data_IF_319624348101
#
_entry.id   IF_319624348101
#
_cell.length_a   1.000
_cell.length_b   1.000
_cell.length_c   1.000
_cell.angle_alpha   90.00
_cell.angle_beta   90.00
_cell.angle_gamma   90.00
#
_symmetry.space_group_name_H-M   'P 1'
#
loop_
_entity.id
_entity.type
_entity.pdbx_description
1 polymer ?
#
# COMPACT_ATOMS: atom_id res chain seq x y z
N UNK A 1 -98.33 -41.32 -26.92
CA UNK A 1 -99.11 -41.22 -25.81
C UNK A 1 -98.20 -40.50 -24.59
N UNK A 2 -98.95 -40.16 -23.76
CA UNK A 2 -98.24 -38.67 -22.66
C UNK A 2 -97.40 -39.57 -21.53
N UNK A 3 -96.00 -38.54 -21.11
CA UNK A 3 -95.92 -38.66 -20.12
C UNK A 3 -94.40 -39.60 -19.66
N UNK A 4 -93.56 -39.36 -18.68
CA UNK A 4 -92.63 -38.05 -18.00
C UNK A 4 -91.76 -38.31 -17.36
N UNK A 5 -90.84 -37.54 -17.44
CA UNK A 5 -89.26 -36.78 -16.51
C UNK A 5 -88.63 -37.99 -16.30
N UNK A 6 -87.22 -37.39 -16.80
CA UNK A 6 -85.79 -36.92 -16.23
C UNK A 6 -85.34 -37.69 -14.44
N UNK A 7 -84.13 -37.83 -14.63
CA UNK A 7 -82.96 -36.75 -15.40
C UNK A 7 -81.40 -37.51 -14.95
N UNK A 8 -80.44 -37.36 -15.80
CA UNK A 8 -79.19 -38.29 -16.11
C UNK A 8 -78.50 -37.75 -16.89
N UNK A 9 -77.02 -36.96 -17.39
CA UNK A 9 -76.22 -37.34 -16.17
C UNK A 9 -74.96 -36.43 -17.22
N UNK A 10 -73.89 -35.42 -16.30
CA UNK A 10 -72.56 -35.79 -16.76
C UNK A 10 -72.42 -33.82 -17.95
N UNK A 11 -71.47 -34.40 -17.24
CA UNK A 11 -70.64 -32.14 -18.24
C UNK A 11 -69.70 -32.58 -19.35
N UNK A 12 -69.39 -31.24 -19.88
CA UNK A 12 -68.96 -31.20 -21.16
C UNK A 12 -68.31 -29.89 -21.04
N UNK A 13 -66.97 -30.10 -21.20
CA UNK A 13 -66.18 -28.52 -21.73
C UNK A 13 -66.24 -27.39 -22.78
N UNK A 14 -65.90 -26.16 -22.65
CA UNK A 14 -65.81 -25.68 -23.62
C UNK A 14 -64.57 -24.47 -23.10
N UNK A 15 -63.91 -24.26 -24.23
CA UNK A 15 -62.28 -23.55 -23.89
C UNK A 15 -62.57 -22.28 -24.47
N UNK A 16 -62.15 -20.90 -24.49
CA UNK A 16 -62.31 -19.65 -25.36
C UNK A 16 -60.81 -19.37 -25.75
N UNK A 17 -60.66 -19.38 -27.07
CA UNK A 17 -59.52 -18.69 -27.54
C UNK A 17 -60.01 -17.16 -27.49
N UNK A 18 -59.37 -16.32 -27.18
CA UNK A 18 -58.32 -14.97 -27.47
C UNK A 18 -57.24 -14.91 -27.95
N UNK A 19 -57.37 -14.27 -29.12
CA UNK A 19 -56.07 -14.28 -29.92
C UNK A 19 -55.73 -12.22 -29.44
N UNK A 20 -54.00 -12.45 -29.17
CA UNK A 20 -53.72 -10.79 -28.72
C UNK A 20 -52.86 -10.81 -29.62
N UNK A 21 -52.16 -9.73 -30.62
CA UNK A 21 -51.61 -9.48 -31.01
C UNK A 21 -50.80 -8.64 -30.19
N UNK A 22 -49.61 -9.09 -29.43
CA UNK A 22 -48.65 -8.80 -28.44
C UNK A 22 -47.34 -8.77 -29.62
N UNK A 23 -47.10 -7.18 -30.05
CA UNK A 23 -45.89 -6.61 -30.29
C UNK A 23 -44.97 -7.37 -30.00
N UNK A 24 -43.65 -8.06 -30.58
CA UNK A 24 -42.41 -8.92 -29.75
C UNK A 24 -41.27 -7.30 -29.35
N UNK A 25 -41.62 -6.77 -28.51
CA UNK A 25 -40.48 -6.45 -27.67
C UNK A 25 -39.20 -7.11 -27.48
N UNK A 26 -37.95 -7.10 -28.27
CA UNK A 26 -37.17 -8.09 -27.45
C UNK A 26 -36.77 -7.26 -26.48
N UNK A 27 -37.34 -7.86 -25.51
CA UNK A 27 -36.16 -7.60 -24.09
C UNK A 27 -34.74 -7.92 -23.77
N UNK A 28 -34.43 -6.98 -24.31
CA UNK A 28 -32.92 -6.30 -24.35
C UNK A 28 -32.30 -6.86 -22.82
N UNK A 29 -32.64 -8.04 -22.60
CA UNK A 29 -31.69 -8.54 -21.04
C UNK A 29 -30.39 -8.57 -21.35
N UNK A 30 -29.56 -7.20 -20.68
CA UNK A 30 -28.46 -6.92 -19.91
C UNK A 30 -27.34 -8.42 -20.10
N UNK A 31 -26.64 -8.36 -21.51
CA UNK A 31 -26.02 -9.64 -21.82
C UNK A 31 -24.71 -9.41 -20.54
N UNK A 32 -25.06 -10.57 -19.80
CA UNK A 32 -23.80 -10.21 -18.16
C UNK A 32 -22.76 -10.95 -19.39
N UNK A 33 -21.78 -9.89 -19.03
CA UNK A 33 -20.13 -10.05 -19.85
C UNK A 33 -19.84 -10.85 -19.01
N UNK A 34 -20.02 -11.81 -18.56
CA UNK A 34 -19.01 -13.20 -17.89
C UNK A 34 -17.62 -13.37 -18.89
N UNK A 35 -16.51 -13.24 -18.56
CA UNK A 35 -15.11 -13.62 -18.79
C UNK A 35 -14.41 -13.50 -18.01
N UNK A 36 -13.82 -14.81 -18.26
CA UNK A 36 -12.40 -14.93 -17.75
C UNK A 36 -10.97 -13.76 -18.56
N UNK A 37 -10.30 -13.66 -17.68
CA UNK A 37 -9.14 -12.53 -18.62
C UNK A 37 -8.03 -13.40 -18.04
N UNK A 38 -7.06 -13.07 -18.64
CA UNK A 38 -5.79 -13.39 -18.30
C UNK A 38 -4.70 -12.76 -19.13
N UNK A 39 -3.35 -11.89 -18.73
CA UNK A 39 -2.75 -11.70 -19.06
C UNK A 39 -1.14 -11.87 -18.78
N UNK A 40 -0.37 -11.71 -20.04
CA UNK A 40 1.01 -11.85 -19.73
C UNK A 40 2.35 -11.31 -20.84
N UNK A 41 3.20 -10.80 -20.32
CA UNK A 41 4.35 -10.82 -21.07
C UNK A 41 4.62 -11.72 -22.28
N UNK A 42 4.75 -11.34 -23.16
CA UNK A 42 5.25 -12.61 -24.51
C UNK A 42 7.08 -12.26 -24.59
N UNK A 43 7.20 -10.97 -25.07
CA UNK A 43 8.89 -10.61 -25.28
C UNK A 43 8.94 -9.85 -25.09
N UNK A 44 10.31 -9.51 -24.16
CA UNK A 44 11.00 -8.10 -23.59
C UNK A 44 12.05 -7.61 -25.10
N UNK A 45 12.24 -8.63 -25.88
CA UNK A 45 13.09 -8.64 -26.85
C UNK A 45 12.95 -8.24 -28.25
N UNK A 46 11.57 -6.99 -27.96
CA UNK A 46 11.65 -6.07 -29.69
C UNK A 46 12.31 -5.37 -29.94
N UNK A 47 13.16 -5.16 -30.99
CA UNK A 47 13.53 -3.67 -31.56
C UNK A 47 13.34 -2.58 -32.07
N UNK A 48 13.10 -1.39 -31.82
CA UNK A 48 12.67 -0.26 -32.62
C UNK A 48 11.84 0.32 -30.98
N UNK A 49 11.11 1.25 -32.04
CA UNK A 49 10.07 2.17 -30.80
C UNK A 49 9.58 1.36 -29.91
N UNK A 50 9.12 0.14 -30.40
CA UNK A 50 8.75 -1.21 -29.15
C UNK A 50 9.56 -2.22 -29.04
N UNK A 51 9.97 -1.84 -27.83
CA UNK A 51 10.85 -3.07 -26.66
C UNK A 51 9.98 -4.28 -26.56
N UNK A 52 8.98 -4.45 -25.81
CA UNK A 52 8.03 -5.28 -25.68
C UNK A 52 6.71 -6.18 -26.29
N UNK A 53 6.43 -7.27 -26.47
CA UNK A 53 4.93 -7.68 -26.85
C UNK A 53 4.06 -8.06 -25.10
N UNK A 54 3.33 -7.38 -24.94
CA UNK A 54 2.21 -8.18 -24.07
C UNK A 54 0.94 -9.12 -25.16
N UNK A 55 0.27 -9.76 -23.98
CA UNK A 55 -0.85 -10.42 -24.13
C UNK A 55 -1.85 -10.27 -23.83
N UNK A 56 -3.37 -9.90 -23.93
CA UNK A 56 -4.62 -10.72 -22.87
C UNK A 56 -5.14 -11.60 -23.43
N UNK A 57 -6.17 -12.62 -22.93
CA UNK A 57 -6.25 -14.03 -23.53
C UNK A 57 -7.67 -13.48 -23.00
N UNK A 58 -8.72 -13.01 -23.07
CA UNK A 58 -10.23 -13.19 -23.24
C UNK A 58 -10.71 -14.38 -23.63
N UNK A 59 -11.75 -15.11 -22.52
CA UNK A 59 -12.37 -15.64 -22.82
C UNK A 59 -13.51 -16.00 -22.08
N UNK A 60 -14.70 -15.94 -23.03
CA UNK A 60 -16.01 -16.04 -22.76
C UNK A 60 -16.63 -17.16 -22.20
N UNK A 61 -16.93 -16.72 -21.10
CA UNK A 61 -17.96 -17.46 -20.02
C UNK A 61 -19.77 -17.43 -19.82
N UNK A 62 -19.72 -16.49 -20.63
CA UNK A 62 -21.37 -16.16 -20.60
C UNK A 62 -21.82 -17.59 -21.72
N UNK A 63 -23.40 -17.50 -21.70
CA UNK A 63 -23.87 -18.22 -22.59
C UNK A 63 -24.16 -18.02 -23.80
N UNK A 64 -23.78 -16.38 -24.19
CA UNK A 64 -23.67 -15.61 -25.61
C UNK A 64 -22.73 -15.42 -25.98
N UNK A 65 -22.74 -15.15 -27.74
CA UNK A 65 -21.62 -14.15 -28.46
C UNK A 65 -21.48 -13.37 -27.76
N UNK A 66 -20.12 -12.44 -27.51
CA UNK A 66 -19.83 -11.39 -27.30
C UNK A 66 -19.66 -10.48 -28.93
N UNK A 67 -20.30 -9.88 -29.31
CA UNK A 67 -20.05 -9.42 -30.31
C UNK A 67 -19.19 -7.81 -30.65
N UNK A 68 -19.00 -6.93 -31.38
CA UNK A 68 -18.19 -6.47 -31.81
C UNK A 68 -18.62 -4.84 -31.20
N UNK A 69 -19.54 -4.59 -30.35
CA UNK A 69 -20.04 -3.48 -29.61
C UNK A 69 -20.76 -3.39 -28.54
N UNK A 70 -20.87 -2.39 -28.03
CA UNK A 70 -21.85 -1.94 -26.48
C UNK A 70 -20.95 -2.36 -25.36
N UNK A 71 -19.39 -2.90 -25.77
CA UNK A 71 -18.46 -2.92 -24.18
C UNK A 71 -17.21 -2.47 -24.43
N UNK A 72 -16.17 -1.90 -23.25
CA UNK A 72 -14.65 -1.95 -23.05
C UNK A 72 -14.48 -2.92 -22.02
N UNK A 73 -13.54 -3.11 -22.26
CA UNK A 73 -12.25 -3.31 -20.77
C UNK A 73 -11.37 -2.02 -20.55
N UNK A 74 -11.78 -1.61 -19.60
CA UNK A 74 -11.08 -0.52 -18.78
C UNK A 74 -9.83 -1.33 -17.91
N UNK A 75 -8.68 -0.73 -17.68
CA UNK A 75 -7.22 -1.50 -16.67
C UNK A 75 -6.69 -0.01 -16.46
N UNK A 76 -6.12 -0.19 -15.41
CA UNK A 76 -4.33 0.57 -15.25
C UNK A 76 -3.68 0.04 -15.08
N UNK A 77 -2.28 0.43 -16.67
CA UNK A 77 -0.81 0.11 -16.43
C UNK A 77 -0.05 1.21 -16.39
N UNK A 78 0.80 0.81 -15.83
CA UNK A 78 2.02 1.73 -16.25
C UNK A 78 2.15 2.84 -17.47
N UNK A 79 2.13 4.05 -17.42
CA UNK A 79 2.22 4.88 -18.69
C UNK A 79 3.19 4.25 -19.45
N UNK A 80 2.50 3.58 -20.94
CA UNK A 80 3.36 3.41 -21.99
C UNK A 80 2.89 3.42 -23.67
N UNK A 81 3.68 4.15 -24.39
CA UNK A 81 3.07 3.98 -25.70
C UNK A 81 2.20 2.95 -26.43
N UNK A 82 1.87 2.46 -27.01
CA UNK A 82 0.58 1.45 -27.32
C UNK A 82 0.60 1.13 -28.93
N UNK A 83 1.29 0.27 -29.44
CA UNK A 83 0.95 -0.13 -30.80
C UNK A 83 0.24 -1.45 -31.19
N UNK A 84 -0.59 -2.04 -31.77
CA UNK A 84 -1.57 -2.92 -31.95
C UNK A 84 -0.77 -3.63 -33.41
N UNK A 85 -1.02 -4.60 -33.54
CA UNK A 85 -1.39 -5.65 -34.43
C UNK A 85 -2.00 -5.23 -35.73
N UNK A 86 -1.73 -5.37 -36.90
CA UNK A 86 -2.60 -4.43 -38.12
C UNK A 86 -3.91 -5.65 -38.03
N UNK A 87 -4.18 -6.61 -37.65
CA UNK A 87 -5.33 -7.63 -38.00
C UNK A 87 -5.75 -7.92 -36.26
N UNK A 88 -5.65 -7.55 -35.42
CA UNK A 88 -5.75 -7.43 -34.07
C UNK A 88 -7.56 -7.85 -33.85
N UNK A 89 -7.99 -8.63 -33.08
CA UNK A 89 -9.36 -9.14 -33.03
C UNK A 89 -9.59 -7.85 -31.87
N UNK A 90 -8.61 -7.07 -30.92
CA UNK A 90 -9.47 -6.13 -29.66
C UNK A 90 -8.59 -5.21 -30.14
N UNK A 91 -8.57 -4.38 -29.64
CA UNK A 91 -7.54 -3.24 -30.05
C UNK A 91 -7.22 -2.31 -28.83
N UNK A 92 -6.36 -2.70 -28.07
CA UNK A 92 -6.16 -1.68 -27.01
C UNK A 92 -5.59 -0.13 -26.92
N UNK A 93 -6.06 0.62 -26.29
CA UNK A 93 -5.96 2.10 -26.34
C UNK A 93 -5.20 2.90 -25.39
N UNK A 94 -4.07 3.50 -24.84
CA UNK A 94 -3.76 4.35 -24.04
C UNK A 94 -4.56 5.68 -24.14
N UNK A 95 -5.54 6.24 -22.83
CA UNK A 95 -6.23 7.24 -22.84
C UNK A 95 -5.62 8.32 -21.77
N UNK A 96 -5.57 8.17 -21.00
CA UNK A 96 -4.44 9.76 -19.92
C UNK A 96 -3.78 8.63 -19.31
N UNK A 97 -3.01 9.48 -18.13
CA UNK A 97 -1.79 9.04 -16.98
C UNK A 97 -1.81 6.98 -17.35
N UNK A 98 -1.98 6.44 -16.29
CA UNK A 98 -1.92 4.93 -16.53
C UNK A 98 -3.08 4.44 -16.70
N UNK A 99 -4.13 4.50 -17.54
CA UNK A 99 -5.27 4.70 -17.88
C UNK A 99 -5.83 4.03 -19.11
N UNK A 100 -5.79 2.81 -19.48
CA UNK A 100 -6.36 2.14 -21.23
C UNK A 100 -7.46 1.51 -21.01
N UNK A 101 -7.25 1.41 -22.17
CA UNK A 101 -9.07 0.34 -22.10
C UNK A 101 -8.54 -0.14 -23.54
N UNK A 102 -9.36 -1.77 -23.67
CA UNK A 102 -9.91 -2.89 -24.87
C UNK A 102 -10.59 -2.56 -25.10
N UNK A 103 -11.05 -2.33 -26.50
CA UNK A 103 -12.67 -2.34 -27.58
C UNK A 103 -12.27 -3.83 -28.73
N UNK A 104 -13.64 -3.93 -29.05
CA UNK A 104 -13.58 -4.82 -30.22
C UNK A 104 -13.02 -4.58 -31.26
N UNK A 105 -11.90 -5.31 -32.32
CA UNK A 105 -12.48 -4.38 -33.43
C UNK A 105 -13.60 -4.65 -34.52
N UNK A 106 -13.71 -4.30 -35.48
CA UNK A 106 -14.87 -4.56 -36.23
C UNK A 106 -15.47 -5.74 -36.86
N UNK A 107 -14.57 -6.92 -36.82
CA UNK A 107 -14.79 -8.21 -37.19
C UNK A 107 -14.91 -9.00 -35.48
N UNK A 108 -14.74 -8.84 -34.76
CA UNK A 108 -15.08 -9.21 -33.65
C UNK A 108 -16.16 -9.98 -33.22
N UNK A 109 -15.81 -11.39 -33.04
CA UNK A 109 -17.24 -12.47 -32.33
C UNK A 109 -15.99 -12.92 -31.38
N UNK A 110 -16.95 -13.59 -30.57
CA UNK A 110 -16.70 -14.47 -29.25
C UNK A 110 -17.76 -15.28 -28.41
N UNK A 111 -17.80 -16.55 -29.61
CA UNK A 111 -18.96 -17.49 -28.98
C UNK A 111 -18.79 -18.18 -27.67
N UNK A 112 -19.57 -18.80 -26.86
CA UNK A 112 -19.77 -19.01 -25.82
C UNK A 112 -18.26 -20.08 -25.63
N UNK A 113 -17.93 -20.17 -24.37
CA UNK A 113 -16.45 -20.69 -24.05
C UNK A 113 -15.30 -20.59 -25.30
N UNK A 114 -15.40 -19.86 -26.26
CA UNK A 114 -14.53 -19.67 -27.11
C UNK A 114 -13.32 -18.91 -26.43
N UNK A 115 -12.10 -18.19 -26.56
CA UNK A 115 -10.98 -17.65 -26.05
C UNK A 115 -10.18 -17.29 -27.14
N UNK A 116 -10.06 -16.05 -27.14
CA UNK A 116 -9.24 -15.00 -28.19
C UNK A 116 -8.08 -14.31 -27.34
N UNK A 117 -6.90 -14.17 -28.50
CA UNK A 117 -5.86 -13.38 -27.68
C UNK A 117 -5.54 -12.51 -28.09
N UNK A 118 -5.08 -11.36 -27.58
CA UNK A 118 -4.86 -9.83 -28.28
C UNK A 118 -3.40 -9.54 -27.77
N UNK A 119 -2.87 -9.46 -28.69
CA UNK A 119 -1.22 -9.15 -28.81
C UNK A 119 -1.11 -7.46 -28.81
N UNK A 120 -0.36 -6.80 -27.92
CA UNK A 120 0.06 -5.52 -28.12
C UNK A 120 1.60 -5.05 -28.14
N UNK A 121 1.84 -4.18 -28.59
CA UNK A 121 3.53 -4.22 -28.46
C UNK A 121 3.26 -2.52 -27.64
N UNK A 122 4.21 -2.47 -26.73
CA UNK A 122 4.62 -1.47 -25.81
C UNK A 122 5.97 -0.68 -26.00
N UNK A 123 6.36 0.55 -26.07
CA UNK A 123 7.49 1.14 -25.46
C UNK A 123 7.88 0.82 -24.04
N UNK A 124 9.05 0.35 -24.38
CA UNK A 124 10.31 -0.30 -22.95
C UNK A 124 9.58 -2.04 -22.24
N UNK A 125 10.29 -2.44 -21.35
CA UNK A 125 10.10 -3.53 -21.08
C UNK A 125 9.10 -3.51 -20.19
N UNK A 126 8.68 -4.72 -19.42
CA UNK A 126 7.79 -5.12 -18.52
C UNK A 126 8.49 -6.42 -17.69
N UNK A 127 8.84 -6.26 -16.83
CA UNK A 127 10.01 -7.43 -15.85
C UNK A 127 9.70 -7.55 -14.82
N UNK A 128 8.28 -7.45 -13.91
CA UNK A 128 7.93 -7.66 -13.07
C UNK A 128 6.37 -7.92 -13.04
N UNK A 129 5.68 -8.95 -12.34
CA UNK A 129 4.16 -8.87 -12.48
C UNK A 129 3.55 -7.42 -11.87
N UNK A 130 4.14 -6.69 -11.25
CA UNK A 130 3.83 -5.29 -10.87
C UNK A 130 3.48 -4.13 -11.68
N UNK A 131 3.94 -4.57 -13.43
CA UNK A 131 4.17 -3.94 -14.74
C UNK A 131 2.24 -4.61 -15.30
N UNK A 132 2.17 -5.08 -14.61
CA UNK A 132 0.92 -6.27 -15.10
C UNK A 132 -0.41 -4.74 -15.18
N UNK A 133 -1.47 -5.42 -15.45
CA UNK A 133 -2.80 -4.48 -15.60
C UNK A 133 -3.38 -4.60 -14.53
N UNK A 134 -3.84 -3.82 -13.39
CA UNK A 134 -4.19 -3.47 -12.44
C UNK A 134 -5.97 -3.26 -12.83
N UNK A 135 -6.54 -4.35 -11.69
CA UNK A 135 -7.69 -3.86 -11.53
C UNK A 135 -9.05 -4.02 -13.28
N UNK A 136 -9.11 -4.70 -13.66
CA UNK A 136 -9.54 -4.75 -15.13
C UNK A 136 -11.36 -4.65 -14.66
N UNK A 137 -11.76 -3.73 -15.38
CA UNK A 137 -13.32 -3.93 -15.00
C UNK A 137 -14.38 -3.64 -16.38
N UNK A 138 -14.79 -4.34 -16.54
CA UNK A 138 -15.96 -3.93 -17.90
C UNK A 138 -16.93 -2.74 -17.70
N UNK A 139 -17.02 -1.81 -18.66
CA UNK A 139 -17.75 -1.00 -19.22
C UNK A 139 -19.24 -1.35 -20.25
N UNK A 140 -20.48 -1.37 -20.23
CA UNK A 140 -21.24 -1.69 -21.15
C UNK A 140 -22.04 -0.10 -21.50
N UNK A 141 -22.00 -0.47 -22.55
CA UNK A 141 -23.05 0.81 -23.61
C UNK A 141 -24.08 0.44 -24.47
N UNK A 142 -25.31 1.48 -24.08
CA UNK A 142 -26.07 0.87 -25.62
C UNK A 142 -25.67 1.34 -26.86
N UNK A 143 -26.77 1.41 -27.72
CA UNK A 143 -26.94 1.54 -29.37
C UNK A 143 -26.39 3.27 -29.46
N UNK A 144 -26.89 3.95 -28.81
CA UNK A 144 -26.50 5.46 -28.46
C UNK A 144 -24.69 5.79 -27.91
N UNK A 145 -24.31 5.00 -27.38
CA UNK A 145 -23.14 5.08 -26.81
C UNK A 145 -23.07 5.35 -25.44
N UNK A 146 -24.37 5.52 -24.42
CA UNK A 146 -24.49 5.89 -23.30
C UNK A 146 -23.89 4.29 -22.38
N UNK A 147 -23.16 5.05 -21.63
CA UNK A 147 -22.82 4.14 -20.53
C UNK A 147 -23.86 3.51 -19.87
N UNK A 148 -24.25 1.92 -19.58
CA UNK A 148 -24.98 1.16 -19.11
C UNK A 148 -24.77 -0.07 -17.85
N UNK A 149 -23.65 -0.05 -17.48
CA UNK A 149 -23.30 -0.81 -16.52
C UNK A 149 -21.63 -0.52 -16.27
N UNK A 150 -20.69 -0.74 -15.17
CA UNK A 150 -19.64 -0.73 -14.61
C UNK A 150 -19.36 -2.24 -13.98
N UNK A 151 -18.49 -3.35 -14.28
CA UNK A 151 -18.68 -4.22 -13.23
C UNK A 151 -17.14 -4.42 -13.54
N UNK A 152 -16.53 -5.28 -12.18
CA UNK A 152 -15.49 -5.71 -11.94
C UNK A 152 -15.15 -6.87 -12.64
N UNK A 153 -13.88 -6.94 -13.35
CA UNK A 153 -13.62 -8.48 -13.75
C UNK A 153 -12.97 -9.35 -12.61
N UNK A 154 -13.63 -10.20 -12.51
CA UNK A 154 -13.30 -11.19 -11.09
C UNK A 154 -12.27 -12.28 -11.23
N UNK A 155 -12.21 -12.71 -12.63
CA UNK A 155 -11.57 -14.07 -13.14
C UNK A 155 -10.65 -13.54 -13.56
N UNK A 156 -9.59 -12.62 -13.40
CA UNK A 156 -8.55 -11.84 -13.75
C UNK A 156 -7.26 -12.59 -13.34
N UNK A 157 -6.31 -13.09 -14.16
CA UNK A 157 -5.23 -13.87 -13.34
C UNK A 157 -3.71 -13.01 -14.83
N UNK A 158 -2.96 -12.85 -13.84
CA UNK A 158 -1.31 -12.51 -14.39
C UNK A 158 -0.49 -14.36 -14.85
N UNK A 159 -0.29 -14.51 -15.52
CA UNK A 159 0.99 -15.78 -16.13
C UNK A 159 1.88 -15.40 -15.70
N UNK A 160 2.53 -16.47 -14.85
CA UNK A 160 3.67 -16.37 -14.70
C UNK A 160 4.84 -15.97 -15.63
N UNK A 161 6.01 -15.26 -15.22
CA UNK A 161 6.96 -14.92 -16.13
C UNK A 161 8.44 -15.80 -15.81
N UNK A 162 8.29 -17.13 -17.02
CA UNK A 162 8.90 -18.17 -16.60
C UNK A 162 9.95 -18.29 -17.74
N UNK A 163 10.47 -17.68 -18.65
CA UNK A 163 11.28 -17.36 -19.84
C UNK A 163 12.07 -16.24 -19.69
N UNK A 164 14.01 -16.40 -20.39
CA UNK A 164 14.28 -15.15 -20.25
C UNK A 164 13.35 -13.89 -21.03
N UNK A 165 13.39 -13.90 -21.77
CA UNK A 165 12.51 -13.12 -22.77
C UNK A 165 11.25 -12.46 -22.04
N UNK A 166 10.88 -13.07 -20.79
CA UNK A 166 10.04 -12.37 -20.34
C UNK A 166 10.16 -11.84 -18.77
N UNK A 167 11.43 -12.09 -18.54
CA UNK A 167 12.02 -11.85 -17.11
C UNK A 167 13.44 -10.68 -17.77
N UNK A 168 13.95 -10.89 -18.41
CA UNK A 168 15.35 -9.62 -18.70
C UNK A 168 14.54 -8.51 -19.44
N UNK A 169 15.16 -7.47 -19.59
CA UNK A 169 15.21 -6.35 -20.21
C UNK A 169 15.45 -6.19 -21.89
N UNK A 170 15.97 -7.03 -21.94
CA UNK A 170 16.65 -7.19 -23.59
C UNK A 170 17.66 -8.48 -23.75
N UNK A 171 18.63 -8.35 -24.58
CA UNK A 171 19.26 -9.38 -25.08
C UNK A 171 20.93 -9.10 -24.14
N UNK A 172 21.09 -7.83 -23.94
CA UNK A 172 22.09 -7.72 -23.30
C UNK A 172 22.05 -7.01 -21.88
N UNK A 173 20.50 -7.72 -21.04
CA UNK A 173 20.38 -7.76 -19.52
C UNK A 173 21.55 -8.53 -18.93
N UNK A 174 22.07 -7.81 -18.70
CA UNK A 174 23.31 -8.44 -17.30
C UNK A 174 22.80 -8.59 -16.08
N UNK A 175 21.75 -8.19 -15.56
CA UNK A 175 21.17 -8.34 -14.30
C UNK A 175 20.42 -9.77 -13.88
N UNK A 176 21.29 -10.35 -13.28
CA UNK A 176 21.05 -12.50 -12.99
C UNK A 176 19.59 -12.21 -12.25
N UNK A 177 18.91 -13.19 -12.71
CA UNK A 177 17.50 -13.62 -12.20
C UNK A 177 17.24 -13.88 -10.97
N UNK A 178 17.04 -13.55 -10.24
CA UNK A 178 16.43 -14.04 -8.68
C UNK A 178 16.40 -15.35 -8.66
N UNK A 179 17.18 -16.21 -7.79
CA UNK A 179 16.99 -17.38 -7.72
C UNK A 179 17.08 -17.80 -6.20
N UNK A 180 16.25 -19.20 -5.75
CA UNK A 180 16.97 -19.41 -4.08
C UNK A 180 18.39 -19.81 -4.26
N UNK A 181 19.00 -20.43 -5.02
CA UNK A 181 20.24 -20.75 -5.07
C UNK A 181 21.06 -19.79 -4.81
N UNK A 182 21.02 -18.73 -5.95
CA UNK A 182 21.70 -17.10 -5.88
C UNK A 182 21.49 -16.64 -4.60
N UNK A 183 20.38 -16.48 -4.13
CA UNK A 183 20.25 -15.77 -2.84
C UNK A 183 20.80 -16.82 -1.83
N UNK A 184 20.83 -17.16 -1.63
CA UNK A 184 21.98 -18.69 -1.04
C UNK A 184 23.27 -18.30 -1.07
N UNK A 185 23.91 -18.07 -1.90
CA UNK A 185 25.15 -17.74 -2.54
C UNK A 185 25.47 -16.54 -2.05
N UNK A 186 24.69 -15.70 -2.41
CA UNK A 186 24.83 -13.79 -2.09
C UNK A 186 24.85 -13.80 -0.67
N UNK A 187 24.06 -15.01 0.12
CA UNK A 187 23.95 -14.78 1.49
C UNK A 187 25.14 -16.03 2.09
N UNK A 188 25.97 -16.40 2.11
CA UNK A 188 27.22 -17.30 2.19
C UNK A 188 28.14 -16.14 2.67
N UNK A 189 28.05 -15.57 2.76
CA UNK A 189 29.20 -13.88 3.66
C UNK A 189 28.54 -13.86 4.94
N UNK A 190 27.11 -13.71 5.09
CA UNK A 190 26.85 -13.66 6.41
C UNK A 190 26.88 -14.60 7.82
N UNK A 191 26.94 -14.18 8.92
CA UNK A 191 26.98 -15.31 9.87
C UNK A 191 26.48 -14.67 10.61
N UNK A 192 25.80 -15.78 11.86
CA UNK A 192 25.02 -15.58 13.19
C UNK A 192 25.81 -14.86 14.16
N UNK A 193 25.69 -13.17 14.42
CA UNK A 193 26.68 -13.07 15.21
C UNK A 193 26.02 -13.62 16.51
N UNK A 194 27.17 -13.78 17.77
CA UNK A 194 25.95 -13.68 19.11
C UNK A 194 25.96 -12.55 20.00
N UNK A 195 24.96 -12.50 21.30
CA UNK A 195 24.15 -11.51 21.52
C UNK A 195 25.37 -10.51 21.82
N UNK A 196 26.34 -10.85 22.40
CA UNK A 196 27.41 -10.20 23.23
C UNK A 196 28.17 -9.25 22.26
N UNK A 197 28.46 -9.39 20.97
CA UNK A 197 29.03 -8.52 20.20
C UNK A 197 27.57 -7.50 19.07
N UNK A 198 26.36 -7.73 19.72
CA UNK A 198 25.26 -6.69 19.12
C UNK A 198 25.31 -5.36 19.13
N UNK A 199 25.18 -4.49 18.36
CA UNK A 199 24.88 -3.39 18.54
C UNK A 199 23.50 -3.06 18.78
N UNK A 200 23.28 -2.69 20.20
CA UNK A 200 22.05 -2.15 20.47
C UNK A 200 20.97 -1.21 20.11
N UNK A 201 21.92 -0.13 19.80
CA UNK A 201 21.43 0.73 19.45
C UNK A 201 21.50 1.46 18.15
N UNK A 202 20.04 1.66 17.37
CA UNK A 202 20.11 2.49 16.30
C UNK A 202 19.31 3.64 15.90
N UNK A 203 19.36 4.87 15.40
CA UNK A 203 20.59 4.83 14.11
C UNK A 203 22.24 4.87 15.38
N UNK A 204 23.39 4.20 15.05
CA UNK A 204 24.66 4.02 15.72
C UNK A 204 25.20 5.62 15.97
N UNK A 205 25.36 5.60 17.86
CA UNK A 205 25.81 6.73 18.41
C UNK A 205 27.46 7.25 18.32
N UNK A 206 27.59 8.45 18.17
CA UNK A 206 28.91 8.86 18.05
C UNK A 206 29.62 8.29 19.28
N UNK A 207 29.72 7.51 20.19
CA UNK A 207 29.98 6.87 21.43
C UNK A 207 29.16 5.97 22.27
N UNK A 208 29.93 4.85 22.33
CA UNK A 208 29.04 4.27 23.66
C UNK A 208 30.36 3.10 24.15
N UNK A 209 29.86 3.29 25.67
CA UNK A 209 30.57 2.63 26.11
C UNK A 209 30.00 1.52 26.94
N UNK A 210 30.12 0.41 27.13
CA UNK A 210 29.16 -0.47 28.13
C UNK A 210 29.58 -1.40 29.37
N UNK A 211 29.92 -1.27 30.40
CA UNK A 211 30.58 -1.63 31.78
C UNK A 211 29.40 -2.69 32.01
N UNK A 212 29.87 -3.94 33.24
CA UNK A 212 29.61 -5.01 33.26
C UNK A 212 28.48 -4.50 34.28
N UNK A 213 27.16 -4.66 34.02
CA UNK A 213 25.92 -4.56 34.97
C UNK A 213 24.64 -4.27 34.08
N UNK A 214 23.34 -4.59 34.96
CA UNK A 214 22.05 -4.19 34.39
C UNK A 214 21.31 -3.42 35.24
N UNK A 215 20.70 -2.57 34.79
CA UNK A 215 19.40 -1.75 35.72
C UNK A 215 18.58 -2.37 35.55
N UNK A 216 17.03 -2.85 36.88
CA UNK A 216 15.91 -2.91 36.76
C UNK A 216 14.99 -1.44 36.45
N UNK A 217 14.59 -1.42 35.38
CA UNK A 217 13.40 -0.54 35.07
C UNK A 217 11.91 -0.80 35.52
N UNK A 218 11.69 -0.41 37.01
CA UNK A 218 10.05 -0.25 37.50
C UNK A 218 9.99 0.69 37.89
N UNK A 219 8.10 1.08 37.98
CA UNK A 219 8.03 2.13 39.05
C UNK A 219 8.67 2.44 40.49
N UNK A 220 9.44 1.56 40.84
CA UNK A 220 10.48 1.77 41.91
C UNK A 220 11.44 3.10 42.05
N UNK A 221 11.75 3.63 40.27
CA UNK A 221 12.28 4.89 40.13
C UNK A 221 11.46 5.98 39.90
N UNK A 222 11.74 7.02 40.50
CA UNK A 222 10.77 7.98 39.68
C UNK A 222 11.47 9.05 38.81
N UNK A 223 11.21 9.44 37.83
CA UNK A 223 11.14 10.21 36.62
C UNK A 223 11.37 11.85 37.27
N UNK A 224 12.75 12.45 37.10
CA UNK A 224 12.70 13.92 37.73
C UNK A 224 13.14 14.18 36.76
N UNK A 225 12.44 15.75 36.27
CA UNK A 225 12.64 16.65 35.11
C UNK A 225 12.69 17.76 35.32
N UNK A 226 13.53 18.48 34.73
CA UNK A 226 13.51 20.28 34.26
C UNK A 226 12.51 20.75 33.84
N UNK A 227 12.07 21.93 33.81
CA UNK A 227 10.69 22.02 33.42
C UNK A 227 10.29 22.44 32.49
N UNK A 228 11.55 22.53 31.47
CA UNK A 228 11.80 22.80 30.31
C UNK A 228 10.75 21.10 29.07
N UNK A 229 10.87 20.53 30.59
CA UNK A 229 11.04 18.81 30.05
C UNK A 229 10.12 18.11 29.97
N UNK A 230 8.67 18.68 30.10
CA UNK A 230 6.99 18.18 30.82
C UNK A 230 6.98 17.27 30.02
N UNK A 231 6.97 18.06 28.75
CA UNK A 231 6.14 16.55 27.68
C UNK A 231 7.23 15.30 27.67
N UNK A 232 8.64 15.64 27.93
CA UNK A 232 9.44 14.52 27.16
C UNK A 232 9.20 13.60 28.43
N UNK A 233 9.03 14.25 29.69
CA UNK A 233 8.61 13.03 31.17
C UNK A 233 7.40 12.34 30.88
N UNK A 234 6.32 13.01 30.30
CA UNK A 234 5.56 12.71 30.24
C UNK A 234 4.92 11.26 29.13
N UNK A 235 5.65 11.75 27.73
CA UNK A 235 5.54 10.60 27.20
C UNK A 235 6.92 9.39 27.27
N UNK A 236 8.06 9.59 27.88
CA UNK A 236 8.57 8.96 28.56
C UNK A 236 8.16 7.40 29.61
N UNK A 237 6.79 8.11 30.82
CA UNK A 237 6.16 7.73 31.39
C UNK A 237 4.95 7.11 30.89
N UNK A 238 4.78 7.31 29.56
CA UNK A 238 3.75 6.53 28.42
C UNK A 238 4.32 5.24 28.01
N UNK A 239 5.51 5.80 27.53
CA UNK A 239 6.46 4.89 27.13
C UNK A 239 6.60 3.42 27.79
N UNK A 240 7.11 3.80 28.85
CA UNK A 240 7.44 3.28 30.12
C UNK A 240 5.85 2.10 30.83
N UNK A 241 5.30 3.18 30.95
CA UNK A 241 3.68 2.54 31.09
C UNK A 241 3.19 1.54 30.16
N UNK A 242 3.75 1.42 29.22
CA UNK A 242 2.90 0.75 27.43
C UNK A 242 4.03 -0.87 27.98
N UNK A 243 5.27 -0.17 28.13
CA UNK A 243 6.61 -1.72 28.47
C UNK A 243 6.35 -1.77 30.05
N UNK A 244 6.35 -1.72 30.81
CA UNK A 244 6.36 -2.24 32.19
C UNK A 244 5.07 -2.59 32.95
N UNK A 245 3.57 -2.30 32.05
CA UNK A 245 2.34 -2.07 32.60
C UNK A 245 2.09 -1.17 33.98
N UNK A 246 2.87 -0.41 34.34
CA UNK A 246 2.96 0.17 35.75
C UNK A 246 3.30 1.90 35.78
N UNK A 247 2.95 2.89 36.00
CA UNK A 247 2.46 4.11 36.05
C UNK A 247 3.87 4.54 36.59
N UNK A 248 4.81 5.30 36.22
CA UNK A 248 5.79 5.76 36.81
C UNK A 248 5.62 7.18 37.61
N UNK A 249 6.23 7.51 38.68
CA UNK A 249 5.93 8.86 39.22
C UNK A 249 6.98 9.65 38.36
N UNK A 250 6.10 11.32 38.19
CA UNK A 250 7.25 12.43 37.53
C UNK A 250 7.31 13.26 38.77
N UNK A 251 8.03 14.18 38.62
CA UNK A 251 8.34 14.99 39.97
C UNK A 251 9.27 16.13 39.12
N UNK A 252 8.94 17.56 38.61
CA UNK A 252 9.38 18.76 38.47
C UNK A 252 10.04 18.94 39.60
N UNK A 253 11.16 18.57 39.91
CA UNK A 253 12.80 18.84 40.63
C UNK A 253 13.76 18.64 40.41
N UNK A 254 14.87 19.15 40.49
CA UNK A 254 16.08 18.79 40.84
C UNK A 254 16.22 17.62 41.47
N UNK A 255 16.93 16.72 40.85
CA UNK A 255 17.51 15.05 41.48
C UNK A 255 18.49 15.37 42.34
N UNK A 256 18.79 15.04 43.77
CA UNK A 256 19.73 15.48 45.03
C UNK A 256 20.56 14.08 45.28
N UNK A 257 19.89 12.74 45.25
CA UNK A 257 20.10 11.85 45.93
C UNK A 257 18.98 10.46 45.52
N UNK A 258 19.49 9.64 45.79
CA UNK A 258 19.08 7.79 45.57
C UNK A 258 19.35 6.94 44.22
N UNK A 259 17.98 6.97 43.61
CA UNK A 259 18.21 5.68 42.41
C UNK A 259 16.83 5.71 41.69
N UNK A 260 17.19 6.79 40.31
CA UNK A 260 16.10 7.50 39.94
C UNK A 260 16.02 7.55 38.13
N UNK A 261 15.36 8.31 37.49
CA UNK A 261 15.06 8.63 36.10
C UNK A 261 15.30 10.05 36.28
N UNK A 262 16.64 10.61 35.59
CA UNK A 262 16.47 11.85 35.13
C UNK A 262 16.86 12.18 34.06
N UNK A 263 15.94 13.00 33.74
CA UNK A 263 15.80 14.32 32.47
C UNK A 263 16.01 15.71 32.79
N UNK A 264 17.08 16.33 31.84
CA UNK A 264 17.76 17.39 32.28
C UNK A 264 18.61 18.61 31.07
N UNK A 265 18.67 19.45 30.73
CA UNK A 265 19.16 20.45 29.32
C UNK A 265 20.13 20.85 30.44
N UNK A 266 21.41 21.02 30.17
CA UNK A 266 22.52 21.52 29.66
C UNK A 266 23.52 22.11 28.54
N UNK A 267 24.35 22.94 28.46
CA UNK A 267 25.00 23.15 27.36
C UNK A 267 25.93 22.33 27.42
N UNK A 268 26.21 21.50 26.09
CA UNK A 268 26.95 20.51 25.88
C UNK A 268 26.98 20.45 24.55
N UNK A 269 28.21 19.87 23.59
CA UNK A 269 28.69 19.28 22.84
C UNK A 269 29.35 18.05 22.25
N UNK A 270 28.05 17.26 21.62
CA UNK A 270 29.44 15.95 20.87
C UNK A 270 29.88 16.25 19.77
N UNK A 271 30.79 15.60 19.40
CA UNK A 271 32.08 16.17 18.18
C UNK A 271 31.68 16.83 17.49
N UNK A 272 31.66 18.37 18.56
CA UNK A 272 31.44 19.83 17.81
C UNK A 272 30.34 19.90 17.26
N UNK A 273 29.01 19.38 17.84
CA UNK A 273 27.97 19.46 17.31
C UNK A 273 26.91 19.38 18.74
N UNK A 274 26.19 21.07 18.38
CA UNK A 274 25.24 21.32 19.73
C UNK A 274 24.19 20.46 19.86
N UNK A 275 23.11 21.02 18.71
CA UNK A 275 21.99 20.98 18.85
C UNK A 275 21.57 19.42 18.59
N UNK A 276 20.42 19.12 19.14
CA UNK A 276 20.23 17.76 19.41
C UNK A 276 20.97 16.52 20.22
N UNK A 277 22.19 16.98 20.82
CA UNK A 277 23.21 16.03 21.70
C UNK A 277 22.46 15.92 22.65
N UNK A 278 22.98 14.66 23.00
CA UNK A 278 22.53 14.15 24.49
C UNK A 278 23.71 13.28 24.92
N UNK A 279 23.61 12.91 26.15
CA UNK A 279 24.17 11.68 26.95
C UNK A 279 23.25 10.86 27.42
N UNK A 280 23.28 9.78 27.32
CA UNK A 280 22.65 8.97 27.95
C UNK A 280 23.52 8.12 28.77
N UNK A 281 23.11 7.73 30.49
CA UNK A 281 24.25 7.14 31.59
C UNK A 281 23.18 5.89 31.91
N UNK A 282 22.97 4.73 31.96
CA UNK A 282 22.95 3.93 32.91
C UNK A 282 23.68 3.88 34.03
N UNK A 283 23.45 3.37 35.00
CA UNK A 283 23.63 2.72 36.49
C UNK A 283 22.71 1.97 36.95
N UNK A 284 23.59 1.15 37.49
CA UNK A 284 22.59 -0.20 38.69
C UNK A 284 22.92 0.69 39.98
N UNK A 285 23.75 1.77 40.16
CA UNK A 285 23.48 2.44 41.39
C UNK A 285 22.84 4.02 41.36
N UNK A 286 22.55 4.77 40.11
CA UNK A 286 21.75 5.63 40.29
C UNK A 286 21.03 5.80 39.76
N UNK A 287 20.85 4.98 38.63
CA UNK A 287 19.53 4.81 37.91
C UNK A 287 20.02 5.07 36.37
N UNK A 288 19.03 6.46 35.67
CA UNK A 288 19.18 6.28 34.09
C UNK A 288 19.43 8.10 34.68
N UNK A 289 20.55 8.79 33.59
CA UNK A 289 20.04 9.84 33.51
C UNK A 289 20.38 10.44 32.28
N UNK A 290 19.20 11.57 31.31
CA UNK A 290 19.96 11.60 30.12
C UNK A 290 19.76 13.03 30.07
N UNK A 291 20.96 13.08 29.77
CA UNK A 291 21.06 14.98 29.65
C UNK A 291 21.00 15.27 28.40
N UNK A 292 20.47 16.76 28.11
CA UNK A 292 20.37 17.20 26.60
C UNK A 292 20.95 18.59 26.75
N UNK A 293 21.30 18.60 25.16
CA UNK A 293 21.37 20.62 24.82
C UNK A 293 20.19 21.01 24.88
N UNK A 294 19.49 20.54 24.74
CA UNK A 294 18.00 21.04 24.11
C UNK A 294 17.04 19.39 24.31
N UNK A 295 15.36 19.68 24.49
CA UNK A 295 14.53 18.41 24.43
C UNK A 295 14.49 17.52 23.13
N UNK A 296 14.97 17.51 22.08
CA UNK A 296 14.80 17.71 21.40
C UNK A 296 15.83 16.14 21.16
N UNK A 297 17.25 16.28 21.73
CA UNK A 297 17.97 15.89 22.78
C UNK A 297 18.30 14.73 23.74
N UNK A 298 17.18 15.21 24.56
CA UNK A 298 16.80 14.80 25.92
C UNK A 298 15.41 13.35 24.87
N UNK A 299 14.97 13.88 24.54
CA UNK A 299 13.79 12.92 23.21
C UNK A 299 14.91 12.10 22.85
N UNK A 300 15.94 12.13 21.86
CA UNK A 300 16.50 11.05 21.21
C UNK A 300 17.68 10.25 22.31
N UNK A 301 17.70 10.40 23.60
CA UNK A 301 18.25 10.12 24.49
C UNK A 301 17.49 9.07 25.30
N UNK A 302 15.83 9.25 24.99
CA UNK A 302 15.11 8.45 25.35
C UNK A 302 14.76 7.36 24.46
N UNK A 303 14.95 7.70 22.85
CA UNK A 303 14.88 6.88 21.75
C UNK A 303 16.12 5.87 21.88
N UNK A 304 17.07 6.25 22.57
CA UNK A 304 18.41 5.37 22.88
C UNK A 304 17.76 4.49 23.86
N UNK A 305 17.18 5.04 24.90
CA UNK A 305 16.62 3.57 26.07
C UNK A 305 16.33 2.40 25.68
N UNK A 306 15.17 3.53 24.79
CA UNK A 306 13.81 2.32 24.16
C UNK A 306 14.44 1.32 23.40
N UNK A 307 15.70 1.84 22.81
CA UNK A 307 15.93 0.97 21.91
C UNK A 307 16.84 -0.76 22.30
N UNK A 308 16.89 -0.07 23.81
CA UNK A 308 17.99 -1.24 23.96
C UNK A 308 16.69 -2.51 25.27
N UNK A 309 15.81 -2.43 24.76
CA UNK A 309 14.99 -2.97 25.56
C UNK A 309 14.72 -4.18 24.76
N UNK A 310 14.54 -5.50 25.83
CA UNK A 310 14.83 -6.97 25.34
C UNK A 310 13.50 -6.94 24.08
N UNK A 311 13.95 -7.62 22.88
CA UNK A 311 13.26 -7.74 21.98
C UNK A 311 11.78 -9.19 22.42
N UNK A 312 12.13 -10.10 23.23
CA UNK A 312 11.32 -11.00 24.17
C UNK A 312 10.22 -10.01 24.76
N UNK A 313 10.07 -9.17 25.17
CA UNK A 313 9.48 -7.71 25.69
C UNK A 313 8.26 -7.50 25.01
N UNK A 314 8.22 -7.19 23.28
CA UNK A 314 7.29 -7.11 22.58
C UNK A 314 6.40 -8.58 21.85
N UNK A 315 6.80 -9.64 22.41
CA UNK A 315 6.48 -11.17 22.26
C UNK A 315 5.75 -11.57 23.84
N UNK A 316 6.01 -11.16 24.76
CA UNK A 316 6.23 -12.14 25.89
C UNK A 316 5.87 -11.03 27.24
N UNK A 317 4.45 -11.30 27.86
CA UNK A 317 5.06 -10.13 28.81
C UNK A 317 5.53 -10.81 30.09
N UNK A 318 6.84 -9.92 30.38
CA UNK A 318 7.78 -10.24 31.49
C UNK A 318 7.49 -9.23 32.60
N UNK A 319 7.68 -9.97 33.80
CA UNK A 319 7.73 -9.49 35.29
C UNK A 319 9.17 -8.07 35.91
N UNK A 320 9.77 -8.23 34.73
CA UNK A 320 11.48 -7.63 34.95
C UNK A 320 11.83 -6.97 33.76
N UNK A 321 12.15 -5.82 33.45
CA UNK A 321 12.74 -5.07 32.43
C UNK A 321 14.14 -4.91 32.76
N UNK A 322 15.21 -5.69 32.54
CA UNK A 322 16.45 -5.53 32.22
C UNK A 322 16.81 -4.33 31.32
N UNK A 323 17.57 -3.23 31.60
CA UNK A 323 18.67 -2.56 30.44
C UNK A 323 20.17 -2.61 30.70
N UNK A 324 20.65 -2.99 29.60
CA UNK A 324 22.64 -2.78 30.32
C UNK A 324 22.80 -1.56 30.97
N UNK A 325 23.95 -1.49 31.61
CA UNK A 325 24.70 -0.17 31.92
C UNK A 325 25.54 0.21 31.10
N UNK A 326 25.18 1.11 30.76
CA UNK A 326 26.10 2.28 29.91
C UNK A 326 25.98 3.70 29.42
N UNK A 327 26.96 3.72 28.88
CA UNK A 327 27.66 5.58 28.68
C UNK A 327 27.33 5.60 27.18
N UNK A 328 26.14 6.30 26.43
CA UNK A 328 26.37 7.01 25.44
C UNK A 328 26.55 8.38 25.46
N UNK A 329 27.46 8.80 24.69
CA UNK A 329 27.68 10.48 23.98
C UNK A 329 27.21 10.31 22.86
N UNK A 330 25.69 11.04 21.76
CA UNK A 330 25.97 11.41 20.49
C UNK A 330 25.29 12.47 20.25
N UNK A 331 25.07 12.35 18.74
CA UNK A 331 24.75 13.82 17.98
C UNK A 331 24.35 13.75 16.71
N UNK A 332 23.44 14.17 16.03
CA UNK A 332 22.98 14.12 15.03
C UNK A 332 24.39 14.85 13.88
N UNK A 333 24.85 13.40 12.65
CA UNK A 333 26.01 13.69 11.75
C UNK A 333 24.84 15.29 10.79
N UNK A 334 23.74 14.80 10.62
CA UNK A 334 22.85 16.27 10.02
C UNK A 334 21.99 16.06 10.56
N UNK A 335 21.56 17.67 10.15
CA UNK A 335 20.61 18.39 10.99
C UNK A 335 19.04 18.37 10.38
N UNK A 336 19.36 17.99 9.09
CA UNK A 336 18.02 17.27 8.20
C UNK A 336 17.78 15.97 7.72
N UNK A 337 16.75 15.17 8.49
CA UNK A 337 16.96 14.02 8.03
C UNK A 337 15.00 13.28 8.00
N UNK A 338 15.21 13.26 6.84
CA UNK A 338 13.77 13.14 5.96
C UNK A 338 13.44 11.95 5.69
N UNK A 339 12.33 11.29 6.05
CA UNK A 339 11.25 10.53 5.45
C UNK A 339 10.24 11.35 4.37
N UNK A 340 10.14 11.07 3.03
CA UNK A 340 9.12 11.14 1.84
C UNK A 340 7.83 10.58 2.15
N UNK A 341 7.16 11.15 1.93
CA UNK A 341 5.86 10.37 1.67
C UNK A 341 4.55 10.89 0.73
N UNK A 342 4.43 10.35 -0.37
CA UNK A 342 3.11 10.33 -1.51
C UNK A 342 1.79 9.40 -1.06
N UNK A 343 1.25 10.67 -0.44
CA UNK A 343 -0.68 10.53 -0.29
C UNK A 343 -1.50 10.23 -1.60
N UNK A 344 -0.74 10.74 -2.80
CA UNK A 344 -1.33 11.54 -3.56
C UNK A 344 -2.02 10.42 -4.43
N UNK A 345 -0.46 9.61 -4.73
CA UNK A 345 -0.89 8.64 -5.92
C UNK A 345 -1.68 7.43 -5.12
N UNK A 346 -1.35 7.08 -4.14
CA UNK A 346 -2.58 6.38 -3.33
C UNK A 346 -2.69 6.89 -2.21
N UNK A 347 -3.76 6.84 -1.06
CA UNK A 347 -4.51 7.64 -0.17
C UNK A 347 -4.29 7.08 1.29
N UNK A 348 -3.24 7.64 2.01
CA UNK A 348 -2.78 6.51 3.64
C UNK A 348 -3.88 7.60 4.48
N UNK A 349 -4.06 6.72 5.15
CA UNK A 349 -5.11 6.93 6.46
C UNK A 349 -4.21 8.22 7.56
N UNK A 350 -4.83 9.16 7.84
CA UNK A 350 -4.18 9.77 9.23
C UNK A 350 -3.35 8.56 10.37
N UNK A 351 -3.91 7.74 10.56
CA UNK A 351 -3.92 6.71 11.51
C UNK A 351 -1.95 5.72 11.13
N UNK A 352 -1.87 5.42 9.45
CA UNK A 352 -0.87 5.15 8.99
C UNK A 352 0.06 6.60 9.17
N UNK A 353 -0.11 7.08 8.55
CA UNK A 353 0.79 8.07 8.25
C UNK A 353 1.46 8.60 10.26
N UNK A 354 0.68 8.64 11.19
CA UNK A 354 0.67 8.87 12.85
C UNK A 354 1.99 7.79 12.92
N UNK A 355 1.13 6.26 12.49
CA UNK A 355 2.26 5.24 12.64
C UNK A 355 3.92 5.31 11.53
N UNK A 356 4.00 5.95 10.76
CA UNK A 356 5.25 6.64 10.24
C UNK A 356 5.76 7.17 10.99
N UNK A 357 5.10 8.37 12.08
CA UNK A 357 5.84 9.13 12.63
C UNK A 357 6.17 8.52 13.92
N UNK A 358 6.11 7.65 14.56
CA UNK A 358 6.36 6.68 15.50
C UNK A 358 7.58 6.26 15.41
N UNK A 359 7.57 5.75 14.21
CA UNK A 359 8.84 4.95 13.52
C UNK A 359 9.64 5.68 13.14
N UNK A 360 9.80 7.07 12.51
CA UNK A 360 10.40 7.92 12.21
C UNK A 360 11.39 8.54 13.81
N UNK A 361 10.50 8.90 14.43
CA UNK A 361 10.78 9.19 15.85
C UNK A 361 11.54 8.32 16.41
N UNK A 362 11.75 7.02 16.68
CA UNK A 362 12.62 5.80 17.17
C UNK A 362 13.59 6.30 16.28
N UNK A 363 13.58 5.67 15.06
CA UNK A 363 14.64 5.95 13.95
C UNK A 363 15.53 7.56 14.32
N UNK A 364 15.17 8.10 15.19
CA UNK A 364 15.48 9.80 15.13
C UNK A 364 15.27 10.15 13.99
N UNK A 365 14.29 10.43 12.93
CA UNK A 365 14.05 10.82 11.88
C UNK A 365 13.19 12.00 12.30
N UNK A 366 13.53 13.13 11.76
CA UNK A 366 13.30 14.87 12.41
C UNK A 366 12.28 15.41 11.38
N UNK A 367 12.34 15.29 10.25
CA UNK A 367 11.44 15.75 9.43
C UNK A 367 10.31 14.85 8.16
N UNK A 368 9.33 15.10 8.37
CA UNK A 368 8.30 14.74 7.11
C UNK A 368 8.06 15.27 5.95
N UNK A 369 8.22 14.65 5.08
CA UNK A 369 7.95 15.67 3.22
C UNK A 369 6.60 14.90 3.05
N UNK A 370 5.44 15.49 3.22
CA UNK A 370 4.60 15.25 2.72
C UNK A 370 3.61 16.02 1.17
N UNK A 371 4.03 14.70 0.53
CA UNK A 371 3.50 15.37 -1.24
C UNK A 371 2.14 15.33 -0.91
N UNK A 372 1.51 16.14 -1.05
CA UNK A 372 -0.61 16.74 -0.59
C UNK A 372 -0.76 17.23 -2.27
N UNK A 373 -0.54 17.10 -3.22
CA UNK A 373 -1.05 17.13 -4.42
C UNK A 373 -0.21 16.45 -5.72
N UNK A 374 -0.64 15.72 -6.65
CA UNK A 374 -0.01 15.07 -7.66
C UNK A 374 -0.93 15.17 -8.68
N UNK A 375 -0.95 15.03 -10.11
CA UNK A 375 -1.78 14.42 -11.44
C UNK A 375 -2.93 13.80 -10.88
N UNK A 376 -2.83 12.53 -10.23
CA UNK A 376 -4.12 11.75 -9.56
C UNK A 376 -4.29 11.79 -8.24
N UNK A 377 -4.18 13.21 -7.59
CA UNK A 377 -5.09 13.34 -6.38
C UNK A 377 -4.74 14.34 -5.77
N UNK A 378 -5.47 15.15 -5.26
CA UNK A 378 -5.20 16.28 -4.23
C UNK A 378 -5.50 15.85 -2.89
N UNK A 379 -4.74 16.48 -1.32
CA UNK A 379 -5.15 15.54 -0.16
C UNK A 379 -5.11 16.39 1.04
N UNK A 380 -5.30 17.69 0.86
CA UNK A 380 -5.36 18.87 1.78
C UNK A 380 -6.78 19.18 1.47
N UNK A 381 -7.28 20.08 2.48
CA UNK A 381 -8.07 20.50 2.68
C UNK A 381 -7.96 22.40 2.20
N UNK A 382 -8.55 22.75 1.38
CA UNK A 382 -8.49 24.42 1.15
C UNK A 382 -9.90 24.80 0.85
N UNK A 383 -10.03 26.01 2.23
CA UNK A 383 -12.04 26.11 2.65
C UNK A 383 -12.32 27.28 1.64
N UNK A 384 -11.45 27.68 0.88
CA UNK A 384 -11.57 28.71 -0.54
C UNK A 384 -11.95 28.05 -1.89
N UNK A 385 -11.35 27.01 -1.64
CA UNK A 385 -11.01 25.75 -3.11
C UNK A 385 -11.93 24.25 -2.66
N UNK A 386 -12.78 23.89 -2.62
CA UNK A 386 -13.46 22.70 -2.05
C UNK A 386 -13.60 22.05 -2.95
N UNK A 387 -13.25 22.29 -4.73
CA UNK A 387 -13.26 21.21 -5.63
C UNK A 387 -12.00 20.63 -5.59
N UNK A 388 -11.21 20.93 -4.85
CA UNK A 388 -10.06 20.06 -4.61
C UNK A 388 -9.59 18.90 -4.14
N UNK A 389 -10.90 18.94 -3.04
CA UNK A 389 -10.87 17.72 -2.21
C UNK A 389 -11.97 16.55 -2.58
N UNK A 390 -13.35 17.48 -3.15
CA UNK A 390 -14.61 17.05 -3.61
C UNK A 390 -14.80 16.41 -4.93
N UNK A 391 -13.71 17.04 -5.69
CA UNK A 391 -12.86 16.27 -7.04
C UNK A 391 -11.76 15.59 -7.45
N UNK A 392 -10.44 15.85 -6.76
CA UNK A 392 -9.19 15.90 -6.52
C UNK A 392 -9.48 14.80 -5.47
N UNK A 393 -9.83 15.04 -4.51
CA UNK A 393 -9.72 14.29 -3.48
C UNK A 393 -10.35 12.38 -4.00
N UNK A 394 -11.07 12.26 -5.03
CA UNK A 394 -11.53 11.26 -5.27
C UNK A 394 -11.17 10.75 -6.56
N UNK A 395 -11.33 9.23 -6.77
CA UNK A 395 -11.36 8.93 -8.53
C UNK A 395 -12.26 7.76 -8.50
N UNK A 396 -12.83 7.94 -9.76
CA UNK A 396 -14.05 6.50 -10.29
C UNK A 396 -13.86 6.53 -11.82
N UNK A 397 -14.82 5.40 -12.13
CA UNK A 397 -15.35 5.78 -13.48
C UNK A 397 -15.55 6.77 -14.01
N UNK A 398 -15.09 7.07 -15.32
CA UNK A 398 -15.80 8.95 -15.57
C UNK A 398 -15.74 9.08 -17.35
N UNK A 399 -16.73 9.36 -17.72
CA UNK A 399 -16.82 10.47 -18.76
C UNK A 399 -16.93 11.91 -18.70
N UNK A 400 -16.34 12.28 -19.77
CA UNK A 400 -15.79 13.57 -19.86
C UNK A 400 -16.45 14.57 -19.13
N UNK A 401 -16.10 15.40 -18.12
CA UNK A 401 -16.68 16.37 -17.34
C UNK A 401 -17.14 15.94 -15.93
N UNK A 402 -16.87 14.97 -14.96
CA UNK A 402 -17.26 14.40 -13.55
C UNK A 402 -16.70 14.99 -12.65
N UNK A 403 -17.49 14.58 -11.56
CA UNK A 403 -17.53 14.68 -10.35
C UNK A 403 -16.07 14.32 -9.64
N UNK A 404 -15.14 13.47 -10.21
CA UNK A 404 -13.88 13.09 -9.31
C UNK A 404 -12.89 12.72 -10.82
N UNK A 405 -11.65 12.69 -10.37
CA UNK A 405 -10.54 12.11 -11.45
C UNK A 405 -10.92 10.73 -12.00
N UNK A 406 -10.29 10.50 -13.07
CA UNK A 406 -10.09 9.46 -13.87
C UNK A 406 -9.60 8.18 -13.18
N UNK A 407 -9.64 6.80 -13.12
CA UNK A 407 -9.36 5.40 -12.46
C UNK A 407 -7.46 5.35 -12.46
N UNK A 408 -6.66 5.48 -11.58
CA UNK A 408 -5.30 5.35 -11.65
C UNK A 408 -4.87 4.52 -10.33
N UNK A 409 -3.84 4.05 -10.95
CA UNK A 409 -2.89 2.59 -10.36
C UNK A 409 -3.88 1.67 -9.60
N UNK A 410 -4.58 1.34 -10.19
CA UNK A 410 -5.86 -0.32 -9.72
C UNK A 410 -6.78 0.36 -8.97
N UNK A 411 -7.12 1.58 -8.83
CA UNK A 411 -8.28 2.29 -7.68
C UNK A 411 -9.36 1.33 -7.77
N UNK A 412 -9.58 1.16 -9.65
CA UNK A 412 -11.22 0.28 -9.97
C UNK A 412 -11.98 1.72 -10.01
N UNK A 413 -13.31 1.60 -10.73
CA UNK A 413 -14.33 2.13 -11.24
C UNK A 413 -14.98 2.62 -10.29
N UNK A 414 -15.36 2.37 -8.53
CA UNK A 414 -15.72 2.95 -8.05
C UNK A 414 -14.94 3.39 -6.60
#
# INVERSE_FOLDING_TARGET
MKNNFRNIVIFSVLALLISSCTKQESENKAVNMNIKLTWTVVTNMLVGESSCRAAFTIQNKSSQTIGNSGWAIYYSQIPRRVTNEPNAKAIVKHINGDWFKIIPAQNFSLAPNEQVTVHYDLSHYLIKETDAPLYPYIVRYDENGNETSVSRITDYKILPFEKPEQINRGADDVVPIPSTTRRYQENEVLSLLPENVLHKIIPTPVSITSPAGNLELSAALQIHYSADLLSEAKYLQEMLQVITGTKFTILEKDYTEGKAIVLQTEPMSVNGITAEAYVLDISSASGVSITGSDPAGVFYGMQSLMALMPVDFYTISQSKILVPTLRVEDAPRFPYRGQHLDVCRNFFSKKAVLKLMDVMAFYKLNTLQLYLSEDEGWRIEIESLPELTAVGGQRQHTSKDAAALHPSYGSGPN
#
